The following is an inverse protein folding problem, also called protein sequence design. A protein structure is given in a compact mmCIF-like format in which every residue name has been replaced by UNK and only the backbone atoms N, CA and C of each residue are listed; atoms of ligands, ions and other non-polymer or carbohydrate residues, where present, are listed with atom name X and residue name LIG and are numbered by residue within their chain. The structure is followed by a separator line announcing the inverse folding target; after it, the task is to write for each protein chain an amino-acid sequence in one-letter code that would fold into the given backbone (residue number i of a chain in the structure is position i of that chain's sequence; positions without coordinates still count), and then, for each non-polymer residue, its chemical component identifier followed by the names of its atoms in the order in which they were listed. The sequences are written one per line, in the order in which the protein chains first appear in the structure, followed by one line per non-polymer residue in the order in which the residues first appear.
data_IF_865322129549
#
_entry.id   IF_865322129549
#
_cell.length_a   1.000
_cell.length_b   1.000
_cell.length_c   1.000
_cell.angle_alpha   90.00
_cell.angle_beta   90.00
_cell.angle_gamma   90.00
#
_symmetry.space_group_name_H-M   'P 1'
#
loop_
_entity.id
_entity.type
_entity.pdbx_description
1 polymer ?
#
# COMPACT_ATOMS: atom_id res chain seq x y z
N UNK A 1 12.24 14.86 -13.67
CA UNK A 1 13.39 14.36 -14.13
C UNK A 1 14.15 14.00 -12.99
N UNK A 2 14.12 12.64 -12.01
CA UNK A 2 14.75 12.39 -11.23
C UNK A 2 16.51 12.90 -10.59
N UNK A 3 16.56 13.65 -9.47
CA UNK A 3 18.49 13.98 -9.25
C UNK A 3 18.74 12.52 -9.42
N UNK A 4 18.96 11.33 -9.21
CA UNK A 4 19.56 10.48 -9.82
C UNK A 4 19.75 10.01 -11.24
N UNK A 5 18.48 10.42 -11.71
CA UNK A 5 19.13 10.49 -13.29
C UNK A 5 19.78 11.46 -14.05
N UNK A 6 19.63 12.72 -13.29
CA UNK A 6 20.17 13.89 -13.94
C UNK A 6 21.79 13.67 -12.95
N UNK A 7 22.18 13.02 -12.07
CA UNK A 7 23.27 12.81 -12.09
C UNK A 7 24.36 11.44 -12.44
N UNK A 8 23.45 10.52 -12.58
CA UNK A 8 23.55 9.66 -13.55
C UNK A 8 24.18 10.15 -15.27
N UNK A 9 23.50 11.02 -15.81
CA UNK A 9 23.67 11.91 -17.32
C UNK A 9 24.79 12.66 -17.03
N UNK A 10 25.30 12.83 -16.05
CA UNK A 10 26.38 13.91 -15.67
C UNK A 10 27.69 13.01 -15.74
N UNK A 11 27.40 11.98 -15.17
CA UNK A 11 28.65 11.18 -15.00
C UNK A 11 28.82 10.86 -15.94
N UNK A 12 28.02 10.23 -16.51
CA UNK A 12 28.09 9.48 -18.35
C UNK A 12 28.84 10.55 -19.01
N UNK A 13 28.01 11.61 -19.07
CA UNK A 13 29.12 12.87 -19.93
C UNK A 13 30.15 13.17 -19.76
N UNK A 14 30.85 13.14 -18.64
CA UNK A 14 31.87 13.30 -18.00
C UNK A 14 32.77 12.32 -18.54
N UNK A 15 32.44 10.81 -18.59
CA UNK A 15 33.19 9.73 -19.07
C UNK A 15 33.23 9.94 -20.65
N UNK A 16 32.34 10.22 -21.45
CA UNK A 16 32.37 10.31 -22.96
C UNK A 16 33.37 11.62 -22.97
N UNK A 17 33.19 12.45 -22.00
CA UNK A 17 34.44 13.85 -22.60
C UNK A 17 35.64 13.92 -22.00
N UNK A 18 35.93 12.81 -21.47
CA UNK A 18 37.28 12.07 -20.76
C UNK A 18 38.01 11.07 -21.87
N UNK A 19 37.35 10.33 -22.64
CA UNK A 19 37.06 8.96 -23.74
C UNK A 19 37.71 9.85 -24.91
N UNK A 20 36.79 11.50 -25.29
CA UNK A 20 36.90 12.38 -26.53
C UNK A 20 38.08 13.20 -26.18
N UNK A 21 38.22 13.02 -25.04
CA UNK A 21 40.12 14.28 -24.92
C UNK A 21 41.19 13.06 -24.85
N UNK A 22 41.50 11.89 -25.08
CA UNK A 22 41.63 10.56 -25.19
C UNK A 22 42.73 10.55 -23.59
N UNK A 23 41.69 10.79 -22.65
CA UNK A 23 42.69 10.64 -21.35
C UNK A 23 41.61 9.42 -20.73
N UNK A 24 42.12 8.28 -20.15
CA UNK A 24 41.85 7.12 -19.57
C UNK A 24 41.00 7.37 -18.21
N UNK A 25 39.46 7.07 -18.22
CA UNK A 25 38.76 7.95 -16.57
C UNK A 25 39.47 6.95 -15.83
N UNK A 26 39.16 7.77 -14.70
CA UNK A 26 39.58 7.11 -13.47
C UNK A 26 39.09 5.93 -12.79
N UNK A 27 39.50 4.71 -12.10
CA UNK A 27 38.69 3.83 -11.31
C UNK A 27 37.73 4.00 -10.77
N UNK A 28 37.92 5.42 -9.81
CA UNK A 28 36.76 5.48 -9.50
C UNK A 28 35.66 6.02 -10.16
N UNK A 29 35.89 6.80 -11.37
CA UNK A 29 34.86 7.37 -11.93
C UNK A 29 33.87 6.37 -13.01
N UNK A 30 34.58 5.38 -12.59
CA UNK A 30 33.91 3.87 -13.41
C UNK A 30 32.97 3.58 -12.36
N UNK A 31 33.59 3.34 -11.65
CA UNK A 31 32.97 2.49 -10.52
C UNK A 31 31.84 3.70 -9.79
N UNK A 32 31.80 4.50 -9.92
CA UNK A 32 30.85 5.40 -9.27
C UNK A 32 29.63 5.47 -10.49
N UNK A 33 29.98 5.60 -11.63
CA UNK A 33 29.16 5.15 -12.48
C UNK A 33 28.30 3.82 -12.90
N UNK A 34 29.39 2.44 -12.87
CA UNK A 34 28.11 1.48 -12.55
C UNK A 34 27.54 1.61 -11.09
N UNK A 35 27.96 1.86 -10.09
CA UNK A 35 27.21 1.68 -8.98
C UNK A 35 26.02 2.52 -9.44
N UNK A 36 26.20 3.88 -9.83
CA UNK A 36 24.81 4.51 -10.17
C UNK A 36 24.11 4.48 -11.07
N UNK A 37 24.56 3.05 -12.31
CA UNK A 37 23.70 2.12 -12.62
C UNK A 37 22.50 1.30 -12.06
N UNK A 38 23.08 0.34 -11.31
CA UNK A 38 22.99 -0.12 -10.68
C UNK A 38 21.72 -0.05 -9.65
N UNK A 39 22.10 1.22 -8.80
CA UNK A 39 20.82 1.92 -7.62
C UNK A 39 20.00 1.82 -8.72
N UNK A 40 20.28 2.65 -9.84
CA UNK A 40 19.10 2.97 -10.14
C UNK A 40 17.93 2.20 -11.14
N UNK A 41 18.93 1.28 -11.55
CA UNK A 41 17.64 -0.18 -11.99
C UNK A 41 17.40 -0.45 -11.31
N UNK A 42 17.70 -1.11 -9.67
CA UNK A 42 17.47 -1.17 -8.74
C UNK A 42 15.82 -0.92 -8.58
N UNK A 43 15.83 0.80 -7.78
CA UNK A 43 15.55 1.75 -8.31
C UNK A 43 13.56 1.17 -9.33
N UNK A 44 14.61 1.47 -10.52
CA UNK A 44 13.64 1.67 -11.31
C UNK A 44 12.51 0.12 -11.86
N UNK A 45 12.95 -0.65 -11.11
CA UNK A 45 12.33 -2.43 -11.75
C UNK A 45 12.29 -3.25 -10.82
N UNK A 46 12.64 -2.81 -9.35
CA UNK A 46 12.49 -4.01 -7.99
C UNK A 46 12.42 -3.17 -7.48
N UNK A 47 12.05 -1.88 -6.64
CA UNK A 47 11.32 -1.49 -5.74
C UNK A 47 10.65 0.00 -5.88
N UNK A 48 10.05 0.37 -4.98
CA UNK A 48 9.05 1.29 -4.84
C UNK A 48 9.91 2.00 -3.47
N UNK A 49 9.90 2.71 -2.95
CA UNK A 49 9.76 3.48 -1.92
C UNK A 49 8.26 4.30 -1.26
N UNK A 50 7.67 4.17 0.15
CA UNK A 50 6.53 5.36 0.42
C UNK A 50 6.78 5.65 1.71
N UNK A 51 6.31 6.47 2.36
CA UNK A 51 6.36 7.00 3.48
C UNK A 51 4.67 6.98 4.01
N UNK A 52 4.54 6.61 4.71
CA UNK A 52 3.13 6.00 5.70
C UNK A 52 2.30 7.45 6.38
N UNK A 53 1.82 8.15 5.79
CA UNK A 53 1.06 8.96 6.24
C UNK A 53 0.04 9.27 7.43
N UNK A 54 -0.45 8.25 7.98
CA UNK A 54 -1.92 8.03 8.71
C UNK A 54 -1.56 6.59 9.43
N UNK A 55 -2.68 6.58 10.34
CA UNK A 55 -2.20 5.58 11.02
C UNK A 55 -3.68 4.80 10.45
N UNK A 56 -4.16 4.25 9.21
CA UNK A 56 -5.30 3.44 9.08
C UNK A 56 -4.78 2.43 8.77
N UNK A 57 -3.46 1.49 8.73
CA UNK A 57 -2.98 0.46 8.62
C UNK A 57 -2.55 0.55 10.18
N UNK A 58 -2.30 0.78 11.03
CA UNK A 58 -1.96 0.59 12.52
C UNK A 58 -3.04 -0.84 12.89
N UNK A 59 -1.86 -1.84 13.99
CA UNK A 59 -1.00 -1.64 14.57
C UNK A 59 0.54 -2.11 13.37
N UNK A 60 0.05 -2.36 12.03
CA UNK A 60 1.09 -2.76 11.30
C UNK A 60 2.44 -2.05 10.64
N UNK A 61 1.45 -0.81 10.26
CA UNK A 61 2.23 -0.14 9.51
C UNK A 61 1.61 2.13 10.30
N UNK A 62 2.82 2.18 11.00
CA UNK A 62 2.52 3.02 11.75
C UNK A 62 2.75 4.74 10.68
N UNK A 63 2.06 5.66 10.85
CA UNK A 63 2.14 7.25 10.36
C UNK A 63 4.13 6.92 10.92
N UNK A 64 4.64 8.21 9.98
CA UNK A 64 6.01 8.08 9.41
C UNK A 64 7.20 7.06 9.31
N UNK A 65 5.96 5.49 9.06
CA UNK A 65 7.14 4.25 8.06
C UNK A 65 7.45 4.82 7.16
N UNK A 66 8.86 4.49 6.91
CA UNK A 66 9.32 4.28 5.64
C UNK A 66 8.85 2.87 5.19
N UNK A 67 8.43 2.29 3.81
CA UNK A 67 8.02 0.93 3.45
C UNK A 67 9.43 1.27 2.32
N UNK A 68 9.42 -0.09 1.91
CA UNK A 68 9.53 -0.85 0.52
C UNK A 68 8.45 -1.83 0.11
N UNK A 69 8.11 -1.43 -1.19
CA UNK A 69 6.87 -2.25 -1.91
C UNK A 69 7.55 -2.63 -3.07
N UNK A 70 7.40 -3.45 -3.90
CA UNK A 70 7.68 -4.56 -5.30
C UNK A 70 6.85 -4.08 -6.41
N UNK A 71 6.80 -3.47 -7.33
CA UNK A 71 5.73 -3.16 -8.49
C UNK A 71 5.11 -4.50 -8.92
N UNK A 72 3.85 -3.89 -8.85
CA UNK A 72 2.38 -4.77 -9.52
C UNK A 72 2.50 -4.87 -10.84
N UNK A 73 2.93 -5.70 -11.36
CA UNK A 73 2.03 -5.93 -12.88
C UNK A 73 0.63 -6.43 -12.25
N UNK A 74 -0.31 -5.87 -12.16
CA UNK A 74 -1.69 -6.42 -11.90
C UNK A 74 -2.21 -7.96 -12.86
N UNK A 75 -1.80 -8.01 -14.16
CA UNK A 75 -2.12 -8.84 -14.78
C UNK A 75 -1.56 -10.46 -14.86
N UNK A 76 -0.46 -9.98 -14.00
CA UNK A 76 0.76 -11.37 -14.38
C UNK A 76 0.98 -11.70 -12.51
N UNK A 77 0.94 -10.34 -11.21
CA UNK A 77 1.27 -10.76 -9.87
C UNK A 77 0.23 -11.69 -9.37
N UNK A 78 0.12 -12.76 -8.87
CA UNK A 78 -0.88 -13.44 -7.92
C UNK A 78 -0.58 -12.73 -6.40
N UNK A 79 -1.61 -12.62 -6.34
CA UNK A 79 -2.31 -11.29 -5.33
C UNK A 79 -3.07 -12.99 -4.07
N UNK A 80 -2.86 -12.48 -2.82
CA UNK A 80 -3.15 -13.21 -2.04
C UNK A 80 -3.92 -12.81 -0.99
N UNK A 81 -4.64 -12.90 -0.27
CA UNK A 81 -5.57 -12.70 1.02
C UNK A 81 -3.96 -11.80 1.81
N UNK A 82 -4.62 -11.05 2.66
CA UNK A 82 -3.49 -10.52 3.64
C UNK A 82 -2.08 -9.48 2.87
N UNK A 83 -2.04 -9.11 1.57
CA UNK A 83 -1.47 -8.67 1.06
C UNK A 83 -1.49 -6.88 1.02
N UNK A 84 -0.52 -6.39 1.52
CA UNK A 84 -0.86 -4.95 1.77
C UNK A 84 -0.35 -4.53 0.31
N UNK A 85 -1.39 -3.99 -0.10
CA UNK A 85 -1.37 -3.22 -1.74
C UNK A 85 -1.07 -1.38 -1.32
N UNK A 86 -0.46 -1.23 -2.07
CA UNK A 86 -0.67 0.32 -2.66
C UNK A 86 -1.28 0.55 -4.32
N UNK A 87 -2.22 1.17 -4.02
CA UNK A 87 -3.01 1.93 -5.21
C UNK A 87 -3.32 3.09 -5.34
N UNK A 88 -4.00 3.11 -6.57
CA UNK A 88 -4.72 5.16 -6.78
C UNK A 88 -6.15 4.62 -6.09
N UNK A 89 -6.43 5.88 -5.41
CA UNK A 89 -8.00 5.70 -5.07
C UNK A 89 -9.21 5.52 -6.27
N UNK A 90 -10.37 4.64 -6.25
CA UNK A 90 -11.09 4.66 -7.27
C UNK A 90 -11.77 5.62 -7.64
N UNK A 91 -11.71 6.44 -6.93
CA UNK A 91 -12.98 7.73 -7.29
C UNK A 91 -11.81 9.28 -7.24
N UNK A 92 -10.54 9.12 -6.88
CA UNK A 92 -9.42 10.22 -7.03
C UNK A 92 -8.28 9.44 -7.00
N UNK A 93 -7.74 9.50 -8.52
CA UNK A 93 -6.42 8.69 -9.09
C UNK A 93 -5.44 9.19 -8.52
N UNK A 94 -5.28 10.78 -8.13
CA UNK A 94 -4.44 11.55 -7.82
C UNK A 94 -3.61 10.84 -6.51
N UNK A 95 -4.41 10.48 -5.87
CA UNK A 95 -4.79 9.96 -4.15
C UNK A 95 -3.87 8.45 -4.41
N UNK A 96 -2.78 8.29 -3.41
CA UNK A 96 -2.66 7.08 -3.28
C UNK A 96 -2.91 6.15 -1.65
N UNK A 97 -3.47 4.97 -2.08
CA UNK A 97 -3.50 4.38 -1.08
C UNK A 97 -3.00 3.48 -0.04
N UNK A 98 -2.52 2.81 0.96
CA UNK A 98 -1.94 1.69 1.16
C UNK A 98 -3.44 1.21 1.87
N UNK A 99 -3.57 -0.34 1.58
CA UNK A 99 -4.86 -1.59 2.17
C UNK A 99 -4.32 -2.59 2.13
N UNK A 100 -4.79 -3.81 3.10
CA UNK A 100 -4.58 -5.14 2.82
C UNK A 100 -6.14 -5.33 1.70
N UNK A 101 -5.30 -6.64 1.46
CA UNK A 101 -6.34 -7.19 0.56
C UNK A 101 -7.15 -7.72 2.14
N UNK A 102 -8.54 -8.16 1.16
CA UNK A 102 -9.23 -9.07 2.52
C UNK A 102 -10.19 -10.31 1.51
N UNK A 103 -10.66 -9.97 0.39
CA UNK A 103 -11.11 -10.00 -0.51
C UNK A 103 -10.75 -10.72 -1.61
N UNK A 104 -10.80 -11.50 -2.87
CA UNK A 104 -9.90 -11.70 -3.94
C UNK A 104 -11.42 -12.35 -5.12
N UNK A 105 -11.00 -12.32 -6.37
CA UNK A 105 -12.50 -12.19 -7.31
C UNK A 105 -12.62 -14.03 -6.73
N UNK A 106 -14.53 -14.44 -6.93
CA UNK A 106 -14.58 -15.48 -6.48
C UNK A 106 -15.30 -15.21 -5.17
N UNK A 107 -14.98 -14.51 -4.21
CA UNK A 107 -15.08 -14.15 -2.72
C UNK A 107 -16.69 -13.54 -2.95
N UNK A 108 -17.25 -14.24 -1.57
CA UNK A 108 -18.70 -12.96 -0.71
C UNK A 108 -17.82 -12.28 0.28
N UNK A 109 -17.64 -11.13 0.66
CA UNK A 109 -17.21 -10.33 1.71
C UNK A 109 -18.26 -10.33 2.25
N UNK A 110 -18.85 -10.61 3.73
CA UNK A 110 -19.73 -9.84 4.46
C UNK A 110 -19.50 -8.76 5.36
N UNK A 111 -19.27 -7.86 6.08
CA UNK A 111 -19.45 -6.52 6.70
C UNK A 111 -20.67 -6.98 7.68
N UNK A 112 -20.44 -7.11 9.15
CA UNK A 112 -21.83 -7.13 9.92
C UNK A 112 -21.48 -6.13 11.23
N UNK A 113 -22.61 -5.82 11.89
CA UNK A 113 -23.44 -4.60 12.36
C UNK A 113 -22.25 -4.85 13.77
N UNK A 114 -21.20 -5.99 14.34
CA UNK A 114 -20.41 -6.42 15.17
C UNK A 114 -18.92 -5.56 14.72
N UNK A 115 -19.10 -5.48 13.87
CA UNK A 115 -18.14 -4.64 13.41
C UNK A 115 -16.84 -5.85 12.52
N UNK A 116 -17.54 -7.33 12.44
CA UNK A 116 -16.97 -8.42 12.34
C UNK A 116 -16.65 -8.10 10.22
N UNK A 117 -15.88 -9.32 10.07
CA UNK A 117 -15.94 -9.78 8.90
C UNK A 117 -15.79 -11.35 8.40
N UNK A 118 -16.32 -11.00 7.31
CA UNK A 118 -16.74 -12.68 7.03
C UNK A 118 -16.47 -12.75 5.34
N UNK A 119 -15.62 -14.27 4.98
CA UNK A 119 -15.29 -14.25 3.58
C UNK A 119 -16.15 -15.52 3.21
N UNK A 120 -16.53 -15.73 2.89
CA UNK A 120 -17.66 -17.32 2.17
C UNK A 120 -17.97 -17.53 3.73
N UNK A 121 -18.99 -16.68 4.56
CA UNK A 121 -19.38 -17.36 5.50
C UNK A 121 -18.66 -17.49 6.93
N UNK A 122 -17.31 -17.59 6.42
CA UNK A 122 -16.58 -17.65 7.81
C UNK A 122 -15.67 -16.17 7.87
N UNK A 123 -16.00 -16.33 9.54
CA UNK A 123 -15.44 -14.87 10.17
C UNK A 123 -13.51 -15.07 9.67
N UNK A 124 -12.94 -13.67 9.70
CA UNK A 124 -11.79 -13.36 9.32
C UNK A 124 -11.26 -13.54 10.87
N UNK A 125 -10.09 -13.60 11.18
CA UNK A 125 -9.57 -13.44 12.50
C UNK A 125 -10.32 -14.12 13.75
N UNK A 126 -9.27 -14.50 15.02
CA UNK A 126 -9.60 -14.33 16.15
C UNK A 126 -9.31 -13.23 16.73
N UNK A 127 -10.43 -12.96 17.79
CA UNK A 127 -9.71 -12.41 18.54
C UNK A 127 -8.97 -13.01 19.89
N UNK A 128 -7.97 -12.24 19.97
CA UNK A 128 -6.85 -11.46 20.54
C UNK A 128 -6.77 -11.31 21.68
N UNK A 129 -7.23 -9.87 21.46
CA UNK A 129 -6.91 -8.94 23.23
C UNK A 129 -8.50 -8.34 23.15
N UNK A 130 -8.62 -8.34 24.25
CA UNK A 130 -10.05 -7.19 24.35
C UNK A 130 -9.96 -6.59 25.58
N UNK A 131 -9.98 -5.02 25.45
CA UNK A 131 -10.08 -3.89 26.36
C UNK A 131 -11.47 -3.07 26.44
N UNK A 132 -11.97 -2.38 27.23
CA UNK A 132 -12.90 -0.95 27.30
C UNK A 132 -12.91 -0.48 25.94
N UNK A 133 -11.84 0.01 25.44
CA UNK A 133 -11.49 0.79 24.09
C UNK A 133 -11.43 0.23 22.80
N UNK A 134 -10.18 -0.78 23.06
CA UNK A 134 -10.25 -1.51 21.16
C UNK A 134 -10.12 -3.07 21.65
N UNK A 135 -10.84 -4.25 20.66
CA UNK A 135 -10.58 -5.51 20.47
C UNK A 135 -9.48 -5.39 19.33
N UNK A 136 -8.57 -6.34 19.83
CA UNK A 136 -7.34 -7.11 18.86
C UNK A 136 -7.53 -8.21 18.42
N UNK A 137 -7.73 -8.42 16.83
CA UNK A 137 -8.09 -9.79 16.73
C UNK A 137 -6.64 -10.43 15.57
N UNK A 138 -6.64 -11.47 15.39
CA UNK A 138 -5.06 -11.90 14.67
C UNK A 138 -6.03 -12.68 13.36
N UNK A 139 -5.25 -12.38 12.01
CA UNK A 139 -5.71 -12.99 11.43
C UNK A 139 -4.43 -14.11 10.34
N UNK A 140 -4.68 -14.82 9.38
CA UNK A 140 -3.73 -15.17 8.77
C UNK A 140 -3.05 -14.63 7.52
N UNK A 141 -1.87 -14.18 7.01
CA UNK A 141 -2.03 -13.90 5.62
C UNK A 141 -1.68 -15.30 4.36
N UNK A 142 -2.55 -15.15 3.49
CA UNK A 142 -1.58 -16.55 2.78
C UNK A 142 -0.66 -16.96 2.01
N UNK A 143 0.03 -15.65 2.18
CA UNK A 143 1.21 -15.62 1.26
C UNK A 143 2.60 -16.64 2.08
N UNK A 144 2.54 -16.19 3.09
CA UNK A 144 3.62 -16.50 4.35
C UNK A 144 3.02 -17.19 5.69
N UNK A 145 2.00 -17.53 5.78
CA UNK A 145 1.07 -18.45 6.87
C UNK A 145 1.47 -17.03 8.29
N UNK A 146 2.14 -15.60 7.89
CA UNK A 146 2.19 -14.81 8.69
C UNK A 146 1.10 -14.40 9.59
N UNK A 147 1.08 -14.08 10.75
CA UNK A 147 0.06 -13.49 11.67
C UNK A 147 0.08 -12.12 11.28
N UNK A 148 -0.89 -11.40 11.18
CA UNK A 148 -1.25 -9.86 11.22
C UNK A 148 -2.15 -9.66 12.36
N UNK A 149 -2.40 -8.44 12.76
CA UNK A 149 -3.37 -7.80 13.77
C UNK A 149 -3.89 -6.78 12.72
N UNK A 150 -5.10 -6.26 13.12
CA UNK A 150 -6.41 -5.57 12.68
C UNK A 150 -7.18 -5.23 14.30
N UNK A 151 -7.57 -3.98 14.57
CA UNK A 151 -8.30 -3.29 15.34
C UNK A 151 -9.23 -2.64 15.55
N UNK A 152 -10.27 -2.99 16.00
CA UNK A 152 -11.65 -2.29 16.16
C UNK A 152 -11.77 -1.63 17.71
N UNK A 153 -11.88 -0.38 17.66
CA UNK A 153 -12.26 0.65 18.68
C UNK A 153 -13.60 1.10 19.00
N UNK A 154 -14.09 0.42 20.15
CA UNK A 154 -15.12 -0.08 20.77
C UNK A 154 -16.06 1.03 21.09
N UNK A 155 -15.14 1.99 21.07
CA UNK A 155 -15.94 3.49 21.49
C UNK A 155 -16.76 4.02 20.13
N UNK A 156 -16.34 4.35 19.39
CA UNK A 156 -16.81 4.56 17.99
C UNK A 156 -17.89 3.49 17.57
N UNK A 157 -19.12 4.27 17.29
CA UNK A 157 -20.40 4.12 16.69
C UNK A 157 -20.02 2.63 15.46
N UNK A 158 -20.76 2.03 15.41
CA UNK A 158 -20.80 1.11 13.87
C UNK A 158 -21.72 2.22 13.03
N UNK A 159 -20.73 2.35 11.99
CA UNK A 159 -20.79 3.44 10.83
C UNK A 159 -21.29 2.56 9.63
N UNK A 160 -22.27 2.70 9.19
CA UNK A 160 -23.03 1.62 7.98
C UNK A 160 -22.66 1.94 6.65
N UNK A 161 -21.96 1.10 6.52
CA UNK A 161 -21.19 1.35 5.25
C UNK A 161 -22.18 0.92 3.68
N UNK A 162 -21.63 1.30 2.69
CA UNK A 162 -22.06 1.55 1.39
C UNK A 162 -23.39 0.06 0.98
N UNK A 163 -22.21 -0.90 1.42
CA UNK A 163 -22.76 -2.22 1.47
C UNK A 163 -22.60 -3.35 2.81
N UNK A 164 -23.32 -3.78 3.16
CA UNK A 164 -23.17 -4.91 4.06
C UNK A 164 -22.72 -6.37 3.37
N UNK A 165 -22.39 -6.63 2.04
CA UNK A 165 -21.57 -7.82 1.38
C UNK A 165 -21.98 -7.29 0.19
N UNK A 166 -19.94 -7.78 -0.65
CA UNK A 166 -19.62 -7.58 -1.76
C UNK A 166 -19.49 -8.97 -2.16
N UNK A 167 -19.63 -9.26 -3.36
CA UNK A 167 -19.32 -10.04 -4.49
C UNK A 167 -18.35 -9.55 -5.55
N UNK A 168 -17.23 -10.21 -5.44
CA UNK A 168 -15.91 -9.86 -5.74
C UNK A 168 -15.93 -10.47 -7.75
N UNK A 169 -16.19 -9.21 -8.11
CA UNK A 169 -16.29 -10.22 -9.92
C UNK A 169 -14.35 -10.51 -10.39
N UNK A 170 -14.02 -10.99 -11.21
CA UNK A 170 -12.69 -11.26 -11.97
C UNK A 170 -11.92 -9.49 -12.05
N UNK A 171 -10.94 -9.58 -11.91
CA UNK A 171 -9.85 -8.04 -12.13
C UNK A 171 -10.49 -7.23 -10.67
N UNK A 172 -10.55 -7.78 -9.64
CA UNK A 172 -11.29 -6.49 -8.89
C UNK A 172 -10.24 -7.32 -7.56
N UNK A 173 -10.37 -6.47 -6.05
CA UNK A 173 -10.06 -6.69 -5.04
C UNK A 173 -11.13 -5.88 -3.89
N UNK A 174 -11.48 -6.68 -2.51
CA UNK A 174 -11.54 -5.98 -1.53
C UNK A 174 -10.75 -5.76 -0.74
N UNK A 175 -10.30 -4.24 0.00
CA UNK A 175 -9.07 -3.98 0.53
C UNK A 175 -9.46 -3.11 1.85
N UNK A 176 -9.42 -3.94 3.24
CA UNK A 176 -9.53 -2.91 4.86
C UNK A 176 -8.40 -2.23 4.95
N UNK A 177 -8.11 -1.13 5.82
CA UNK A 177 -7.59 -1.08 7.31
C UNK A 177 -7.16 -1.58 8.37
N UNK A 178 -5.97 -1.56 8.64
CA UNK A 178 -5.77 -2.75 9.51
C UNK A 178 -6.10 -1.85 10.87
N UNK A 179 -6.45 -0.41 11.21
CA UNK A 179 -7.11 -0.01 11.63
C UNK A 179 -8.09 0.58 11.19
N UNK A 180 -9.04 -0.48 11.72
CA UNK A 180 -11.37 -0.69 10.78
C UNK A 180 -11.49 0.69 11.08
N UNK A 181 -11.85 1.31 12.53
CA UNK A 181 -12.79 2.45 12.75
C UNK A 181 -11.81 4.18 12.11
N UNK A 182 -10.40 3.96 11.74
CA UNK A 182 -9.92 4.84 11.29
C UNK A 182 -9.18 5.10 9.91
N UNK A 183 -9.72 3.95 9.27
CA UNK A 183 -9.53 3.39 7.45
C UNK A 183 -10.85 3.94 7.07
N UNK A 184 -10.66 4.67 5.34
CA UNK A 184 -11.39 5.11 4.43
C UNK A 184 -10.69 4.21 3.85
N UNK A 185 -11.55 3.21 3.48
CA UNK A 185 -11.36 1.64 2.47
C UNK A 185 -12.76 0.63 1.74
N UNK A 186 -12.73 0.14 1.24
CA UNK A 186 -13.61 -0.63 0.63
C UNK A 186 -14.99 -0.39 1.04
N UNK A 187 -15.61 -0.45 2.30
CA UNK A 187 -16.51 0.03 2.63
C UNK A 187 -17.08 0.98 2.75
N UNK A 188 -16.59 2.35 2.62
CA UNK A 188 -16.48 3.31 1.93
C UNK A 188 -16.16 4.28 0.65
N UNK A 189 -15.78 3.32 0.11
CA UNK A 189 -14.66 4.11 -1.61
C UNK A 189 -16.43 4.33 -2.25
N UNK A 190 -16.22 5.64 -2.62
CA UNK A 190 -17.60 6.21 -4.05
C UNK A 190 -16.81 5.48 -5.34
N UNK A 191 -15.99 4.95 -5.45
CA UNK A 191 -15.48 5.06 -7.30
C UNK A 191 -16.44 5.97 -8.01
N UNK A 192 -15.84 6.08 -8.86
CA UNK A 192 -15.83 7.01 -10.32
C UNK A 192 -17.31 6.93 -10.14
N UNK A 193 -17.75 8.31 -10.69
CA UNK A 193 -19.47 8.40 -11.20
C UNK A 193 -19.13 7.27 -12.64
N UNK A 194 -20.61 6.71 -12.65
CA UNK A 194 -20.97 5.87 -13.46
C UNK A 194 -20.27 4.09 -13.06
N UNK A 195 -19.66 4.13 -11.99
CA UNK A 195 -19.21 2.56 -11.41
C UNK A 195 -20.53 1.92 -11.23
N UNK A 196 -21.05 0.64 -11.93
CA UNK A 196 -22.02 0.15 -11.60
C UNK A 196 -22.14 -0.25 -9.90
N UNK A 197 -23.39 -0.13 -9.89
CA UNK A 197 -24.16 -0.93 -8.16
C UNK A 197 -23.06 -1.76 -7.31
N UNK A 198 -22.67 -3.21 -8.20
CA UNK A 198 -21.78 -4.08 -7.59
C UNK A 198 -20.73 -4.12 -7.72
N UNK A 199 -19.88 -3.10 -7.84
CA UNK A 199 -18.73 -2.58 -8.42
C UNK A 199 -18.42 -1.79 -7.19
N UNK A 200 -19.12 -1.18 -6.55
CA UNK A 200 -18.66 -0.37 -5.60
C UNK A 200 -18.18 -0.45 -4.60
N UNK A 201 -17.35 0.26 -3.88
CA UNK A 201 -16.29 -0.55 -2.77
C UNK A 201 -15.12 -1.06 -2.78
N UNK A 202 -15.24 -1.54 -4.17
CA UNK A 202 -13.87 -2.34 -4.97
C UNK A 202 -12.91 -1.69 -5.99
N UNK A 203 -11.76 -2.19 -5.65
CA UNK A 203 -10.83 -1.92 -6.01
C UNK A 203 -10.40 -2.43 -7.45
N UNK A 204 -9.85 -1.82 -8.98
CA UNK A 204 -9.54 -2.59 -9.82
C UNK A 204 -8.65 -3.06 -9.68
N UNK A 205 -7.89 -4.02 -10.08
CA UNK A 205 -6.53 -4.31 -10.14
C UNK A 205 -5.59 -3.67 -10.98
N UNK A 206 -5.93 -2.98 -11.88
CA UNK A 206 -5.11 -2.12 -12.67
C UNK A 206 -4.95 -0.50 -11.96
N UNK A 207 -5.66 -0.35 -11.12
CA UNK A 207 -5.17 0.85 -10.07
C UNK A 207 -3.69 0.10 -9.04
N UNK A 208 -3.56 -1.14 -8.74
CA UNK A 208 -2.74 -1.41 -8.30
C UNK A 208 -0.93 -1.26 -8.64
N UNK A 209 -0.71 -0.26 -7.86
CA UNK A 209 0.78 0.21 -7.98
C UNK A 209 2.24 -0.79 -7.28
N UNK A 210 1.99 -1.06 -6.52
CA UNK A 210 2.90 -1.78 -5.46
C UNK A 210 2.05 -2.74 -4.24
N UNK A 211 2.83 -3.93 -4.00
CA UNK A 211 2.85 -4.28 -2.77
C UNK A 211 4.01 -4.16 -1.77
N UNK A 212 3.72 -4.41 -0.74
CA UNK A 212 4.53 -4.34 0.70
C UNK A 212 5.42 -5.49 0.48
N UNK A 213 6.62 -5.15 1.14
CA UNK A 213 7.54 -5.99 1.30
C UNK A 213 8.14 -6.01 2.83
N UNK A 214 8.38 -4.60 3.04
CA UNK A 214 8.61 -4.79 4.51
C UNK A 214 9.02 -3.23 5.09
N UNK A 215 8.74 -2.62 6.11
CA UNK A 215 9.22 -1.82 6.92
C UNK A 215 10.81 -1.36 7.15
N UNK A 216 11.27 -0.11 6.20
CA UNK A 216 13.28 -0.21 6.90
C UNK A 216 13.43 0.61 8.17
N UNK A 217 12.21 1.61 8.36
CA UNK A 217 12.75 2.25 9.68
C UNK A 217 10.75 3.52 9.84
N UNK A 218 11.24 3.75 11.02
CA UNK A 218 10.27 4.72 11.63
C UNK A 218 11.21 6.34 11.55
N UNK A 219 10.34 7.54 10.96
CA UNK A 219 10.57 8.53 11.10
C UNK A 219 9.63 9.38 12.06
N UNK A 220 10.20 9.17 13.37
CA UNK A 220 9.73 9.46 15.05
C UNK A 220 9.02 11.01 14.95
N UNK A 221 9.86 12.29 13.99
CA UNK A 221 9.55 13.24 13.87
C UNK A 221 8.15 13.90 13.35
N UNK A 222 7.85 12.69 12.11
CA UNK A 222 6.36 12.95 11.35
C UNK A 222 5.22 12.16 12.30
N UNK A 223 5.49 11.80 13.09
CA UNK A 223 4.28 11.44 14.38
C UNK A 223 3.29 12.53 14.89
N UNK A 224 3.96 13.52 15.02
CA UNK A 224 3.07 14.41 16.06
C UNK A 224 2.26 15.42 14.84
N UNK A 225 2.52 15.45 13.19
CA UNK A 225 1.99 16.30 12.20
C UNK A 225 1.27 15.87 11.43
N UNK A 226 0.72 14.36 11.63
CA UNK A 226 0.20 14.01 10.41
C UNK A 226 -1.27 13.34 11.48
N UNK A 227 -1.49 13.62 12.59
CA UNK A 227 -3.17 13.57 13.51
C UNK A 227 -3.95 14.60 13.01
N UNK A 228 -3.38 15.17 11.76
CA UNK A 228 -4.56 16.10 10.96
C UNK A 228 -5.32 15.27 9.75
N UNK A 229 -6.40 14.52 10.39
CA UNK A 229 -7.65 14.46 9.23
C UNK A 229 -7.73 13.36 8.00
N UNK A 230 -8.77 12.20 7.72
CA UNK A 230 -8.53 11.36 7.62
C UNK A 230 -8.44 11.10 6.20
N UNK A 231 -7.89 12.36 5.05
CA UNK A 231 -8.10 12.71 3.74
C UNK A 231 -6.87 12.83 3.36
N UNK A 232 -6.26 12.13 2.70
CA UNK A 232 -5.06 12.37 1.52
C UNK A 232 -3.49 11.97 1.73
N UNK A 233 -3.35 10.98 0.71
CA UNK A 233 -1.79 10.99 0.77
C UNK A 233 -1.32 11.86 -0.41
N UNK A 234 -0.41 12.56 -0.48
CA UNK A 234 -0.33 13.56 -1.24
C UNK A 234 1.52 12.81 -1.64
N UNK A 235 1.51 12.03 -2.74
CA UNK A 235 2.76 11.68 -2.97
C UNK A 235 3.77 12.73 -3.22
N UNK A 236 4.82 12.61 -2.51
CA UNK A 236 6.27 13.42 -2.47
C UNK A 236 7.22 12.26 -3.72
N UNK A 237 6.32 12.51 -4.90
CA UNK A 237 7.22 12.13 -6.16
C UNK A 237 7.85 13.65 -6.75
N UNK A 238 8.81 14.19 -6.68
CA UNK A 238 9.52 14.74 -7.98
C UNK A 238 10.85 14.68 -8.28
#
# INVERSE_FOLDING_TARGET
MNFISTLIIALILRILYLVYRKRNPSFYTVSLVIISLIVWSVKSYLLDYYIIPTSSMAPTLKAGDLIFAKPVDAQKEQLMRGDIVIFRAPAFPSFIYVKRIIGLAGDTVTYTDDKSVQINGRMIGQLNLHNDHTSTYQALQERNAQQYEYVIDNRKPFVKPIYTQWVIPDGYVFVLGDNRDHSWDSRFFENAVGTPRHLRGLVKKELLISRYLATAFTLEFMKSDFDIGENSLKVISE
#
